data_IF_558652926552
#
_entry.id   IF_558652926552
#
_cell.length_a   1.000
_cell.length_b   1.000
_cell.length_c   1.000
_cell.angle_alpha   90.00
_cell.angle_beta   90.00
_cell.angle_gamma   90.00
#
_symmetry.space_group_name_H-M   'P 1'
#
loop_
_entity.id
_entity.type
_entity.pdbx_description
1 polymer ?
#
# COMPACT_ATOMS: atom_id res chain seq x y z
N UNK A 1 1.86 17.20 -31.43
CA UNK A 1 2.14 17.05 -30.07
C UNK A 1 1.82 17.69 -28.89
N UNK A 2 2.38 19.30 -29.59
CA UNK A 2 2.26 20.28 -28.25
C UNK A 2 1.07 20.60 -27.50
N UNK A 3 0.02 20.37 -28.29
CA UNK A 3 -1.69 20.86 -27.64
C UNK A 3 -2.00 19.40 -26.84
N UNK A 4 -1.67 17.66 -27.17
CA UNK A 4 -1.79 17.23 -26.16
C UNK A 4 -1.13 17.51 -24.87
N UNK A 5 -0.06 17.54 -24.86
CA UNK A 5 0.57 17.51 -23.40
C UNK A 5 -0.10 18.78 -22.89
N UNK A 6 -0.81 19.93 -23.35
CA UNK A 6 -1.01 20.73 -22.43
C UNK A 6 -2.55 20.30 -22.21
N UNK A 7 -3.41 19.28 -22.48
CA UNK A 7 -4.55 18.91 -22.14
C UNK A 7 -4.06 17.84 -21.34
N UNK A 8 -3.11 16.89 -21.11
CA UNK A 8 -2.41 15.87 -20.28
C UNK A 8 -2.42 16.92 -19.03
N UNK A 9 -1.71 17.74 -19.42
CA UNK A 9 -1.06 18.66 -18.09
C UNK A 9 -2.10 19.86 -17.21
N UNK A 10 -3.54 19.71 -17.73
CA UNK A 10 -4.52 20.02 -17.17
C UNK A 10 -5.27 18.67 -16.66
N UNK A 11 -5.62 17.93 -17.44
CA UNK A 11 -5.82 16.80 -16.61
C UNK A 11 -5.39 15.91 -15.28
N UNK A 12 -4.14 16.42 -15.59
CA UNK A 12 -3.15 16.22 -14.00
C UNK A 12 -3.72 17.45 -13.20
N UNK A 13 -3.22 18.60 -13.56
CA UNK A 13 -4.05 19.53 -12.16
C UNK A 13 -5.44 19.80 -11.64
N UNK A 14 -6.25 18.92 -13.04
CA UNK A 14 -8.03 18.85 -11.96
C UNK A 14 -7.75 17.51 -10.87
N UNK A 15 -7.20 16.61 -11.89
CA UNK A 15 -7.07 15.26 -10.83
C UNK A 15 -6.33 15.48 -9.59
N UNK A 16 -5.45 16.34 -9.73
CA UNK A 16 -4.72 16.39 -8.23
C UNK A 16 -5.66 17.56 -7.47
N UNK A 17 -6.55 18.82 -8.14
CA UNK A 17 -7.10 19.27 -7.12
C UNK A 17 -8.66 18.73 -6.54
N UNK A 18 -9.09 17.91 -7.55
CA UNK A 18 -10.03 16.84 -6.92
C UNK A 18 -10.00 15.52 -6.00
N UNK A 19 -8.43 15.22 -6.13
CA UNK A 19 -7.99 14.55 -5.08
C UNK A 19 -8.32 14.70 -3.61
N UNK A 20 -7.86 15.88 -3.58
CA UNK A 20 -7.50 16.98 -2.37
C UNK A 20 -8.76 17.49 -1.93
N UNK A 21 -9.73 18.10 -3.12
CA UNK A 21 -11.01 18.38 -2.72
C UNK A 21 -11.77 17.00 -1.93
N UNK A 22 -12.10 15.68 -2.88
CA UNK A 22 -12.70 15.01 -2.27
C UNK A 22 -11.93 13.86 -1.41
N UNK A 23 -10.81 14.20 -0.66
CA UNK A 23 -9.80 13.54 0.59
C UNK A 23 -10.57 14.72 1.33
N UNK A 24 -10.71 15.54 1.60
CA UNK A 24 -11.65 16.64 2.38
C UNK A 24 -12.96 16.01 2.88
N UNK A 25 -13.71 16.49 1.95
CA UNK A 25 -15.36 16.12 1.79
C UNK A 25 -15.91 14.60 1.53
N UNK A 26 -15.17 14.13 1.45
CA UNK A 26 -15.86 12.68 0.63
C UNK A 26 -16.32 12.62 -0.68
N UNK A 27 -16.32 11.51 -0.84
CA UNK A 27 -16.71 11.52 -2.49
C UNK A 27 -18.03 11.80 -2.89
N UNK A 28 -18.84 12.37 -1.70
CA UNK A 28 -19.94 12.78 -1.90
C UNK A 28 -20.59 13.75 -2.23
N UNK A 29 -19.26 14.58 -1.93
CA UNK A 29 -19.36 16.17 -2.63
C UNK A 29 -19.06 16.35 -4.26
N UNK A 30 -19.98 17.97 -3.98
CA UNK A 30 -20.84 18.40 -5.60
C UNK A 30 -19.84 18.85 -6.74
N UNK A 31 -20.02 18.72 -7.33
CA UNK A 31 -19.29 19.17 -8.88
C UNK A 31 -19.05 20.13 -8.85
N UNK A 32 -20.24 21.10 -8.48
CA UNK A 32 -20.02 22.84 -8.52
C UNK A 32 -19.17 22.97 -7.57
N UNK A 33 -18.87 22.58 -6.30
CA UNK A 33 -18.16 22.99 -5.16
C UNK A 33 -16.91 22.46 -5.68
N UNK A 34 -16.25 21.85 -6.20
CA UNK A 34 -14.94 21.00 -6.93
C UNK A 34 -14.93 22.33 -7.92
N UNK A 35 -15.15 22.79 -8.85
CA UNK A 35 -15.22 23.58 -10.18
C UNK A 35 -14.94 24.81 -9.13
N UNK A 36 -15.76 25.25 -8.12
CA UNK A 36 -15.61 26.35 -7.48
C UNK A 36 -13.88 26.11 -6.53
N UNK A 37 -13.62 25.33 -6.24
CA UNK A 37 -12.11 24.92 -5.58
C UNK A 37 -11.00 24.92 -6.47
N UNK A 38 -11.41 24.13 -7.45
CA UNK A 38 -10.58 24.78 -8.76
C UNK A 38 -10.08 25.31 -9.04
N UNK A 39 -11.29 26.99 -9.08
CA UNK A 39 -10.92 27.80 -10.17
C UNK A 39 -11.57 27.90 -11.19
N UNK A 40 -12.47 27.13 -11.82
CA UNK A 40 -12.52 26.44 -12.81
C UNK A 40 -14.32 26.98 -13.34
N UNK A 41 -14.66 27.02 -14.53
CA UNK A 41 -16.18 26.81 -14.90
C UNK A 41 -17.01 25.44 -14.48
N UNK A 42 -17.84 24.72 -13.97
CA UNK A 42 -17.88 23.58 -14.06
C UNK A 42 -18.65 23.21 -15.38
N UNK A 43 -18.82 23.55 -16.18
CA UNK A 43 -18.71 23.07 -17.59
C UNK A 43 -17.37 23.29 -18.24
N UNK A 44 -16.69 23.43 -18.04
CA UNK A 44 -15.12 23.21 -18.39
C UNK A 44 -15.00 21.89 -17.73
N UNK A 45 -15.01 21.59 -16.72
CA UNK A 45 -14.88 20.46 -15.34
C UNK A 45 -15.44 18.98 -16.64
N UNK A 46 -16.28 19.29 -16.80
CA UNK A 46 -17.44 18.10 -17.68
C UNK A 46 -16.62 17.93 -19.18
N UNK A 47 -15.76 19.24 -19.56
CA UNK A 47 -15.18 18.81 -21.19
C UNK A 47 -14.86 17.92 -20.63
N UNK A 48 -13.73 17.38 -20.00
CA UNK A 48 -12.45 16.60 -19.50
C UNK A 48 -13.30 15.49 -18.56
N UNK A 49 -13.90 15.37 -18.16
CA UNK A 49 -14.53 14.15 -17.24
C UNK A 49 -16.30 14.31 -17.54
N UNK A 50 -16.53 13.80 -17.90
CA UNK A 50 -18.59 13.68 -18.89
C UNK A 50 -18.78 13.35 -17.92
N UNK A 51 -18.61 12.69 -16.38
CA UNK A 51 -19.22 12.60 -15.82
C UNK A 51 -18.42 12.65 -14.37
N UNK A 52 -19.03 12.79 -12.86
CA UNK A 52 -17.97 12.75 -11.18
C UNK A 52 -17.83 11.73 -11.40
N UNK A 53 -18.90 10.34 -12.34
CA UNK A 53 -17.99 8.91 -11.85
C UNK A 53 -16.40 8.75 -13.03
N UNK A 54 -17.05 9.37 -13.65
CA UNK A 54 -14.94 9.00 -14.49
C UNK A 54 -14.42 10.06 -13.85
N UNK A 55 -14.46 11.16 -13.54
CA UNK A 55 -13.39 11.89 -12.57
C UNK A 55 -12.78 10.82 -11.41
N UNK A 56 -13.47 10.23 -10.59
CA UNK A 56 -13.75 9.58 -9.55
C UNK A 56 -12.81 8.27 -10.00
N UNK A 57 -13.06 7.35 -10.98
CA UNK A 57 -12.25 6.45 -11.66
C UNK A 57 -10.58 7.05 -12.39
N UNK A 58 -10.45 7.77 -13.24
CA UNK A 58 -9.65 8.71 -13.20
C UNK A 58 -8.46 8.97 -12.14
N UNK A 59 -9.31 9.27 -11.00
CA UNK A 59 -8.49 9.42 -9.60
C UNK A 59 -7.72 8.79 -9.08
N UNK A 60 -8.65 7.32 -9.26
CA UNK A 60 -8.29 6.47 -8.68
C UNK A 60 -7.10 5.15 -9.28
N UNK A 61 -7.38 5.87 -10.87
CA UNK A 61 -6.22 5.05 -11.66
C UNK A 61 -4.64 5.79 -11.29
N UNK A 62 -5.24 6.75 -11.10
CA UNK A 62 -4.09 7.49 -11.23
C UNK A 62 -2.70 7.49 -9.65
N UNK A 63 -4.05 7.31 -8.66
CA UNK A 63 -3.68 7.74 -6.82
C UNK A 63 -2.92 6.26 -6.91
N UNK A 64 -4.40 5.27 -7.71
CA UNK A 64 -4.19 3.46 -6.84
C UNK A 64 -3.53 3.00 -7.61
N UNK A 65 -3.16 2.76 -8.90
CA UNK A 65 -2.52 2.27 -9.75
C UNK A 65 -1.20 2.38 -10.06
N UNK A 66 -1.09 3.79 -10.86
CA UNK A 66 0.23 4.51 -11.48
C UNK A 66 1.10 4.54 -10.15
N UNK A 67 0.77 4.61 -9.35
CA UNK A 67 1.53 5.05 -7.67
C UNK A 67 2.08 3.48 -7.21
N UNK A 68 2.20 2.69 -7.66
CA UNK A 68 2.67 1.01 -7.49
C UNK A 68 3.46 1.22 -7.81
N UNK A 69 4.79 1.07 -7.24
CA UNK A 69 6.57 0.92 -8.12
C UNK A 69 6.54 -0.53 -8.11
N UNK A 70 6.16 -0.67 -9.83
CA UNK A 70 6.63 -2.11 -10.49
C UNK A 70 7.91 -2.64 -9.88
N UNK A 71 9.00 -2.03 -9.55
CA UNK A 71 10.24 -3.03 -8.78
C UNK A 71 10.08 -3.21 -7.40
N UNK A 72 9.21 -3.20 -6.31
CA UNK A 72 8.88 -3.52 -5.42
C UNK A 72 8.90 -5.43 -5.64
N UNK A 73 8.16 -6.14 -6.61
CA UNK A 73 8.73 -7.12 -6.82
C UNK A 73 9.97 -7.62 -6.66
N UNK A 74 10.32 -7.55 -7.43
CA UNK A 74 11.96 -7.70 -7.59
C UNK A 74 13.20 -7.09 -6.44
N UNK A 75 12.49 -6.30 -5.87
CA UNK A 75 13.48 -5.86 -4.67
C UNK A 75 13.17 -6.92 -3.62
N UNK A 76 11.77 -7.31 -3.54
CA UNK A 76 11.78 -8.37 -2.30
C UNK A 76 12.72 -9.82 -2.42
N UNK A 77 12.64 -10.18 -3.69
CA UNK A 77 13.61 -11.07 -4.20
C UNK A 77 14.72 -10.87 -4.50
N UNK A 78 15.19 -10.03 -4.29
CA UNK A 78 16.76 -9.52 -4.04
C UNK A 78 17.57 -10.20 -3.14
N UNK A 79 17.83 -11.55 -3.79
CA UNK A 79 19.27 -12.44 -2.67
C UNK A 79 20.25 -11.95 -1.97
N UNK A 80 20.71 -10.86 -2.67
CA UNK A 80 21.94 -9.60 -2.21
C UNK A 80 21.70 -8.75 -0.97
N UNK A 81 20.33 -8.94 -0.72
CA UNK A 81 20.09 -8.34 0.76
C UNK A 81 19.54 -8.64 1.71
N UNK A 82 19.33 -8.40 2.85
CA UNK A 82 18.85 -8.93 3.73
C UNK A 82 17.38 -8.36 3.91
N UNK A 83 16.67 -9.40 4.33
CA UNK A 83 15.20 -9.38 4.17
C UNK A 83 14.94 -8.04 4.62
N UNK A 84 15.45 -7.79 5.95
CA UNK A 84 15.09 -6.23 6.86
C UNK A 84 15.54 -5.11 5.85
N UNK A 85 16.68 -4.86 5.25
CA UNK A 85 16.92 -4.34 4.44
C UNK A 85 15.80 -3.67 3.01
N UNK A 86 15.51 -4.86 2.59
CA UNK A 86 14.66 -4.66 1.50
C UNK A 86 13.27 -4.06 1.78
N UNK A 87 12.63 -4.85 3.52
CA UNK A 87 11.32 -4.37 3.90
C UNK A 87 11.32 -2.57 4.37
N UNK A 88 12.78 -2.55 4.96
CA UNK A 88 12.71 -0.79 4.96
C UNK A 88 12.75 -0.26 3.87
N UNK A 89 13.59 -0.40 2.69
CA UNK A 89 13.56 0.76 1.49
C UNK A 89 12.12 0.56 0.74
N UNK A 90 11.33 -1.08 0.63
CA UNK A 90 10.02 -0.79 0.18
C UNK A 90 9.09 0.05 1.19
N UNK A 91 9.00 -0.21 2.07
CA UNK A 91 8.39 0.79 3.43
C UNK A 91 8.25 2.20 3.19
N UNK A 92 9.49 2.06 3.54
CA UNK A 92 9.77 3.87 3.13
C UNK A 92 9.14 4.44 1.74
N UNK A 93 9.55 3.65 0.16
CA UNK A 93 8.49 4.08 -1.02
C UNK A 93 7.22 3.98 -0.88
N UNK A 94 6.91 2.96 0.24
CA UNK A 94 5.48 2.89 -0.06
C UNK A 94 4.70 4.00 1.10
N UNK A 95 5.09 4.24 2.06
CA UNK A 95 4.47 5.58 2.49
C UNK A 95 4.97 6.98 2.16
N UNK A 96 6.26 6.92 1.43
CA UNK A 96 6.04 7.81 0.44
C UNK A 96 5.02 8.49 -0.45
N UNK A 97 4.95 6.95 -1.31
CA UNK A 97 3.88 7.09 -2.23
C UNK A 97 2.63 6.62 -2.13
N UNK A 98 2.18 6.08 -1.12
CA UNK A 98 0.67 5.43 -1.27
C UNK A 98 0.37 5.79 0.46
N UNK A 99 0.92 6.48 1.13
CA UNK A 99 0.61 6.86 2.48
C UNK A 99 0.36 8.24 2.53
N UNK A 100 0.61 8.87 1.68
CA UNK A 100 0.16 10.52 1.88
C UNK A 100 -1.41 10.53 2.61
N UNK A 101 -2.00 11.74 3.03
CA UNK A 101 -2.75 12.39 3.37
C UNK A 101 -4.23 12.06 2.46
N UNK A 102 -3.71 12.48 1.03
CA UNK A 102 -4.93 12.87 -0.09
C UNK A 102 -5.17 10.94 0.31
N UNK A 103 -4.27 10.02 -0.10
CA UNK A 103 -4.41 9.06 -0.41
C UNK A 103 -5.28 8.45 0.50
N UNK A 104 -4.73 8.13 2.03
CA UNK A 104 -5.44 7.03 2.98
C UNK A 104 -6.88 7.60 3.27
N UNK A 105 -7.19 9.19 2.81
CA UNK A 105 -9.02 9.43 3.00
C UNK A 105 -9.56 9.01 2.06
N UNK A 106 -8.68 9.55 0.06
CA UNK A 106 -9.95 8.68 -0.36
C UNK A 106 -10.01 7.55 -0.59
N UNK A 107 -8.74 6.34 -0.04
CA UNK A 107 -8.91 5.28 0.24
C UNK A 107 -10.13 4.88 0.90
N UNK A 108 -10.08 5.01 1.93
CA UNK A 108 -11.48 4.77 3.09
C UNK A 108 -12.97 5.48 2.56
N UNK A 109 -13.01 6.34 1.99
CA UNK A 109 -14.12 7.36 1.38
C UNK A 109 -14.77 6.50 0.27
N UNK A 110 -13.65 5.65 -0.57
CA UNK A 110 -13.93 4.71 -1.88
C UNK A 110 -14.32 3.01 -1.75
N UNK A 111 -13.21 2.91 -0.13
CA UNK A 111 -14.04 1.73 0.49
C UNK A 111 -15.56 1.85 0.92
N UNK A 112 -15.72 2.84 1.91
CA UNK A 112 -17.02 2.91 2.43
C UNK A 112 -17.98 3.51 1.10
N UNK A 113 -17.53 3.49 0.12
CA UNK A 113 -18.68 4.08 -0.94
C UNK A 113 -19.00 2.93 -1.73
N UNK A 114 -18.14 1.15 -1.73
CA UNK A 114 -18.18 0.41 -2.14
C UNK A 114 -17.70 0.69 -3.68
N UNK A 115 -16.87 1.01 -3.56
CA UNK A 115 -16.13 0.73 -5.60
C UNK A 115 -14.62 -0.11 -5.39
N UNK A 116 -15.07 -1.02 -4.24
CA UNK A 116 -14.37 -2.49 -4.75
C UNK A 116 -12.99 -2.40 -4.94
N UNK A 117 -11.74 -0.94 -4.65
CA UNK A 117 -10.78 -1.25 -5.10
C UNK A 117 -9.63 -1.37 -4.12
N UNK A 118 -9.96 -1.66 -2.54
CA UNK A 118 -9.36 -2.53 -1.73
C UNK A 118 -9.57 -4.31 -1.84
N UNK A 119 -10.34 -4.62 -2.56
CA UNK A 119 -10.34 -6.10 -2.79
C UNK A 119 -8.86 -6.32 -3.94
N UNK A 120 -9.03 -5.31 -4.90
CA UNK A 120 -7.99 -5.43 -6.55
C UNK A 120 -6.47 -5.03 -5.32
N UNK A 121 -6.45 -3.88 -4.54
CA UNK A 121 -5.30 -3.52 -4.22
C UNK A 121 -4.69 -4.91 -3.11
N UNK A 122 -5.75 -5.26 -2.40
CA UNK A 122 -5.47 -6.06 -1.47
C UNK A 122 -4.94 -7.64 -2.01
N UNK A 123 -5.29 -7.83 -3.23
CA UNK A 123 -4.82 -9.11 -4.09
C UNK A 123 -3.58 -8.61 -4.63
N UNK A 124 -3.24 -7.76 -5.03
CA UNK A 124 -1.98 -7.28 -5.20
C UNK A 124 -0.93 -7.12 -4.70
N UNK A 125 -1.11 -6.23 -3.39
CA UNK A 125 0.16 -6.53 -2.35
C UNK A 125 0.30 -8.02 -2.30
N UNK A 126 -0.95 -8.78 -2.00
CA UNK A 126 -0.63 -10.19 -1.36
C UNK A 126 0.21 -10.63 -2.48
N UNK A 127 0.03 -10.97 -3.91
CA UNK A 127 0.37 -11.77 -4.84
C UNK A 127 2.12 -10.66 -5.40
N UNK A 128 2.35 -9.42 -5.14
CA UNK A 128 3.30 -8.89 -5.45
C UNK A 128 4.01 -8.81 -4.17
N UNK A 129 4.08 -8.64 -2.92
CA UNK A 129 4.85 -8.35 -2.15
C UNK A 129 4.59 -9.59 -1.06
N UNK A 130 3.75 -10.16 -0.77
CA UNK A 130 3.19 -10.77 0.58
C UNK A 130 3.49 -12.62 0.25
N UNK A 131 3.67 -13.22 -0.97
CA UNK A 131 3.53 -14.06 -1.26
C UNK A 131 5.35 -14.48 -1.46
N UNK A 132 6.23 -13.24 -1.53
CA UNK A 132 7.41 -13.23 -2.36
C UNK A 132 8.45 -12.87 -0.89
N UNK A 133 7.67 -12.33 0.10
CA UNK A 133 7.72 -12.34 1.37
C UNK A 133 7.67 -13.96 2.10
N UNK A 134 6.90 -14.24 1.91
CA UNK A 134 6.77 -15.56 2.36
C UNK A 134 8.03 -16.44 2.20
N UNK A 135 7.83 -16.90 1.09
CA UNK A 135 8.69 -17.44 0.28
C UNK A 135 10.18 -17.28 0.51
N UNK A 136 10.58 -16.10 1.00
CA UNK A 136 11.57 -15.85 1.27
C UNK A 136 12.31 -16.05 2.59
N UNK A 137 10.75 -15.57 3.90
CA UNK A 137 11.05 -16.31 5.30
C UNK A 137 11.18 -17.30 5.43
N UNK A 138 10.88 -18.39 4.61
CA UNK A 138 10.44 -19.51 4.36
C UNK A 138 12.15 -19.97 4.41
N UNK A 139 12.89 -19.05 3.63
CA UNK A 139 14.10 -19.90 3.02
C UNK A 139 14.94 -19.42 4.23
N UNK A 140 14.50 -18.19 4.79
CA UNK A 140 15.50 -17.81 5.94
C UNK A 140 15.04 -18.66 7.51
N UNK A 141 14.43 -18.81 7.21
CA UNK A 141 14.47 -19.57 8.60
C UNK A 141 14.10 -21.22 8.59
N UNK A 142 14.36 -21.70 7.36
CA UNK A 142 14.50 -23.02 6.99
C UNK A 142 13.34 -24.12 6.99
N UNK A 143 12.40 -23.18 6.91
CA UNK A 143 10.59 -23.70 6.58
C UNK A 143 10.88 -24.42 5.21
N UNK A 144 9.35 -25.15 4.74
CA UNK A 144 9.77 -26.14 3.74
C UNK A 144 9.53 -25.25 2.69
N UNK A 145 10.24 -26.32 1.91
CA UNK A 145 10.27 -25.36 0.47
C UNK A 145 8.94 -25.26 -0.28
N UNK A 146 8.82 -23.81 -1.28
CA UNK A 146 7.60 -23.70 -1.96
C UNK A 146 6.90 -24.91 -3.06
N UNK A 147 7.90 -25.68 -3.18
CA UNK A 147 7.62 -26.45 -4.45
C UNK A 147 7.17 -27.62 -3.81
N UNK A 148 7.23 -27.99 -2.64
CA UNK A 148 6.92 -28.92 -1.53
C UNK A 148 5.78 -28.61 -0.58
N UNK A 149 5.36 -27.44 -0.40
CA UNK A 149 3.93 -26.98 0.24
C UNK A 149 3.69 -25.46 0.15
N UNK A 150 2.68 -25.66 -0.61
CA UNK A 150 2.28 -24.13 -0.89
C UNK A 150 2.42 -23.38 0.02
N UNK A 151 2.41 -21.77 -0.08
CA UNK A 151 2.15 -20.45 0.80
C UNK A 151 0.90 -20.54 1.72
N UNK A 152 0.78 -20.65 2.78
CA UNK A 152 -0.46 -20.81 3.45
C UNK A 152 -1.43 -20.16 3.85
N UNK A 153 -2.55 -19.87 4.10
CA UNK A 153 -3.78 -18.60 4.27
C UNK A 153 -2.84 -18.01 5.95
N UNK A 154 -2.14 -19.13 6.65
CA UNK A 154 -1.63 -18.44 7.84
C UNK A 154 -0.81 -17.44 7.92
N UNK A 155 0.53 -18.05 6.98
CA UNK A 155 1.37 -17.03 6.80
C UNK A 155 0.97 -15.65 6.25
N UNK A 156 -0.10 -15.69 5.02
CA UNK A 156 -0.57 -14.50 4.54
C UNK A 156 -1.28 -13.56 4.99
N UNK A 157 -2.02 -14.31 5.74
CA UNK A 157 -2.90 -13.51 7.47
C UNK A 157 -1.94 -12.93 8.26
N UNK A 158 -0.86 -13.60 8.42
CA UNK A 158 0.19 -12.61 10.07
C UNK A 158 0.73 -11.70 9.00
N UNK A 159 1.34 -12.01 7.43
CA UNK A 159 1.81 -10.80 6.76
C UNK A 159 0.74 -9.20 6.84
N UNK A 160 -0.30 -9.90 6.77
CA UNK A 160 -1.06 -8.71 6.47
C UNK A 160 -1.34 -8.23 7.45
N UNK A 161 -1.75 -8.45 8.53
CA UNK A 161 -2.12 -8.01 10.17
C UNK A 161 -0.67 -7.21 10.48
N UNK A 162 0.58 -7.95 10.15
CA UNK A 162 1.45 -6.37 10.00
C UNK A 162 1.69 -5.46 9.46
N UNK A 163 1.53 -5.99 7.74
CA UNK A 163 1.10 -4.91 6.77
C UNK A 163 0.00 -4.02 7.54
N UNK A 164 -0.87 -4.21 8.59
CA UNK A 164 -2.09 -3.41 9.41
C UNK A 164 -1.67 -2.31 10.19
N UNK A 165 -0.04 -2.51 10.53
CA UNK A 165 0.50 -1.72 11.49
C UNK A 165 0.80 -0.52 10.98
N UNK A 166 1.49 -0.86 9.35
CA UNK A 166 1.85 0.61 8.68
C UNK A 166 0.93 1.25 8.26
N UNK A 167 -0.72 0.65 7.38
CA UNK A 167 -1.87 1.44 7.34
C UNK A 167 -2.70 1.94 9.02
N UNK A 168 -2.48 1.07 9.85
CA UNK A 168 -3.11 1.67 11.09
C UNK A 168 -2.17 3.15 11.02
N UNK A 169 -1.65 3.22 11.32
CA UNK A 169 -0.82 4.14 11.66
C UNK A 169 -0.81 5.74 10.94
N UNK A 170 -1.14 5.39 9.05
CA UNK A 170 -1.37 6.46 8.59
C UNK A 170 -2.65 7.08 8.98
N UNK A 171 -3.54 5.91 9.00
CA UNK A 171 -5.30 6.07 9.37
C UNK A 171 -4.89 7.16 10.78
N UNK A 172 -4.30 6.49 11.93
CA UNK A 172 -4.24 7.49 12.87
C UNK A 172 -3.50 9.06 12.65
N UNK A 173 -2.96 9.39 12.17
CA UNK A 173 -2.07 10.90 11.49
C UNK A 173 -2.77 11.53 10.69
N UNK A 174 -3.63 10.51 9.83
CA UNK A 174 -4.25 11.56 8.72
C UNK A 174 -6.20 11.63 8.71
N UNK A 175 -6.72 10.45 9.70
CA UNK A 175 -7.92 10.57 9.85
C UNK A 175 -8.40 11.08 10.94
N UNK A 176 -7.73 10.46 12.30
CA UNK A 176 -7.98 10.53 13.60
C UNK A 176 -7.15 11.78 14.00
N UNK A 177 -6.07 12.29 13.60
CA UNK A 177 -5.74 14.19 13.20
C UNK A 177 -4.99 13.94 14.64
N UNK A 178 -4.38 12.72 15.44
CA UNK A 178 -3.57 12.56 16.14
C UNK A 178 -2.04 13.09 16.15
N UNK A 179 -1.79 13.86 16.47
CA UNK A 179 -0.23 14.80 16.58
C UNK A 179 0.59 13.65 17.51
N UNK A 180 1.81 13.65 17.31
CA UNK A 180 2.90 13.14 18.14
C UNK A 180 3.01 11.89 17.37
N UNK A 181 2.92 11.17 16.12
CA UNK A 181 2.73 9.79 15.79
C UNK A 181 4.17 9.22 15.91
N UNK A 182 4.46 8.02 15.86
CA UNK A 182 5.80 7.11 15.91
C UNK A 182 6.75 7.72 15.11
N UNK A 183 8.10 8.20 14.57
CA UNK A 183 9.22 8.29 13.86
C UNK A 183 8.90 6.59 12.84
N UNK A 184 8.55 7.21 11.30
CA UNK A 184 8.59 6.03 10.71
C UNK A 184 9.57 4.82 10.72
N UNK A 185 10.74 5.12 11.50
CA UNK A 185 11.47 4.38 11.66
C UNK A 185 11.10 3.47 12.73
N UNK A 186 10.78 4.07 13.37
CA UNK A 186 10.38 3.32 14.87
C UNK A 186 9.48 2.23 14.22
N UNK A 187 8.38 2.50 13.49
CA UNK A 187 7.47 1.62 13.09
C UNK A 187 7.93 0.58 12.56
N UNK A 188 8.94 0.89 11.36
CA UNK A 188 9.65 -0.43 10.86
C UNK A 188 10.57 -1.03 11.35
N UNK A 189 11.06 -0.37 12.58
CA UNK A 189 11.61 -1.68 13.78
C UNK A 189 10.48 -2.52 14.10
N UNK A 190 9.39 -2.09 14.76
CA UNK A 190 8.49 -2.66 15.26
C UNK A 190 8.04 -3.55 14.51
N UNK A 191 7.64 -3.61 13.27
CA UNK A 191 7.71 -4.23 11.83
C UNK A 191 8.42 -5.30 12.20
N UNK A 192 9.66 -5.28 11.77
CA UNK A 192 11.01 -6.16 11.91
C UNK A 192 11.15 -6.53 13.04
N UNK A 193 10.69 -6.26 14.22
CA UNK A 193 10.86 -6.83 16.09
C UNK A 193 9.54 -7.92 15.42
N UNK A 194 8.24 -7.39 15.30
CA UNK A 194 7.21 -8.77 15.28
C UNK A 194 7.21 -9.58 13.94
N UNK A 195 7.85 -9.36 13.25
CA UNK A 195 7.76 -10.34 11.74
C UNK A 195 9.18 -11.28 12.36
N UNK A 196 9.95 -10.44 12.93
CA UNK A 196 11.62 -11.73 13.27
C UNK A 196 10.47 -12.97 14.70
N UNK A 197 9.99 -12.23 15.74
CA UNK A 197 9.53 -12.95 16.85
C UNK A 197 8.58 -13.84 16.20
N UNK A 198 7.38 -13.53 15.70
CA UNK A 198 6.08 -14.39 15.19
C UNK A 198 6.53 -15.12 14.31
N UNK A 199 7.17 -15.27 13.27
CA UNK A 199 7.19 -16.04 11.87
C UNK A 199 8.20 -17.54 12.42
N UNK A 200 9.02 -17.74 13.35
CA UNK A 200 9.29 -18.81 13.64
C UNK A 200 8.01 -19.73 14.54
N UNK A 201 7.38 -19.14 15.35
CA UNK A 201 6.43 -19.49 16.50
C UNK A 201 5.29 -19.90 14.92
N UNK A 202 5.04 -19.36 14.42
CA UNK A 202 3.93 -19.53 13.27
C UNK A 202 4.49 -21.04 12.29
N UNK A 203 5.71 -21.25 12.24
CA UNK A 203 6.09 -22.03 11.65
C UNK A 203 6.50 -23.48 12.16
N UNK A 204 6.42 -23.11 13.23
CA UNK A 204 6.29 -24.51 14.34
C UNK A 204 4.93 -24.74 14.44
N UNK A 205 3.83 -24.11 14.46
CA UNK A 205 2.61 -24.38 14.62
C UNK A 205 1.92 -25.20 13.35
N UNK A 206 2.35 -24.69 12.42
CA UNK A 206 2.12 -25.20 10.22
C UNK A 206 2.74 -25.98 10.21
N UNK A 207 4.23 -26.33 10.78
CA UNK A 207 5.01 -27.42 10.40
C UNK A 207 5.52 -28.03 11.50
N UNK A 208 4.49 -28.74 12.37
CA UNK A 208 5.41 -29.03 13.71
C UNK A 208 6.21 -30.18 13.67
N UNK A 209 6.68 -31.27 12.50
CA UNK A 209 7.29 -32.17 12.10
C UNK A 209 8.65 -31.81 10.90
N UNK A 210 8.55 -30.03 10.55
CA UNK A 210 9.83 -29.72 10.35
C UNK A 210 11.07 -29.43 11.94
N UNK A 211 12.13 -29.58 11.32
CA UNK A 211 13.16 -29.24 12.11
C UNK A 211 13.78 -27.73 11.53
N UNK A 212 13.23 -26.58 12.39
CA UNK A 212 13.24 -25.22 11.65
C UNK A 212 14.67 -25.19 11.89
N UNK A 213 15.88 -24.21 11.16
CA UNK A 213 16.95 -23.40 11.59
C UNK A 213 16.71 -23.08 12.90
N UNK A 214 17.42 -23.31 13.93
CA UNK A 214 17.36 -23.22 15.48
C UNK A 214 16.86 -21.45 15.34
N UNK A 215 16.44 -21.12 16.36
CA UNK A 215 16.52 -19.57 16.76
C UNK A 215 15.89 -18.61 16.56
N UNK A 216 15.46 -17.18 17.12
CA UNK A 216 14.94 -16.22 16.03
C UNK A 216 16.39 -15.71 15.70
N UNK A 217 16.36 -15.82 13.62
CA UNK A 217 17.87 -15.29 13.19
C UNK A 217 17.50 -14.19 12.95
N UNK A 218 18.27 -12.77 13.30
CA UNK A 218 18.16 -11.83 12.53
C UNK A 218 17.66 -11.52 10.93
N UNK A 219 16.75 -10.61 10.89
CA UNK A 219 16.30 -10.44 9.39
C UNK A 219 17.13 -9.66 8.66
N UNK A 220 18.06 -9.01 9.84
CA UNK A 220 19.44 -8.35 8.95
C UNK A 220 20.61 -9.52 8.38
N UNK A 221 20.36 -10.52 8.44
CA UNK A 221 21.48 -11.29 8.51
C UNK A 221 20.98 -11.79 6.39
N UNK A 222 22.33 -12.08 5.95
CA UNK A 222 21.98 -12.80 4.65
C UNK A 222 21.74 -14.21 4.53
#
# INVERSE_FOLDING_TARGET
MAATSRREARVDQIIAGAAQFFSENGLSGQTRELAKFLGIAQPLLYRYFPSKRSLIERIFEEFFENRWNSNWPTLIRNDSLSIETRLRRLYSEYNQLLLTREWVRLFMFAELAGYGFGKKSLAKLTQEILVPLATCLRKHYGAPDTTLHEITAYEINLLLDLHGLIIYKSIRKHVYGMRGSAKWSTILDDLILHLQGSMPAVYQRIFPGFKLKGTPRPLSVL
#
